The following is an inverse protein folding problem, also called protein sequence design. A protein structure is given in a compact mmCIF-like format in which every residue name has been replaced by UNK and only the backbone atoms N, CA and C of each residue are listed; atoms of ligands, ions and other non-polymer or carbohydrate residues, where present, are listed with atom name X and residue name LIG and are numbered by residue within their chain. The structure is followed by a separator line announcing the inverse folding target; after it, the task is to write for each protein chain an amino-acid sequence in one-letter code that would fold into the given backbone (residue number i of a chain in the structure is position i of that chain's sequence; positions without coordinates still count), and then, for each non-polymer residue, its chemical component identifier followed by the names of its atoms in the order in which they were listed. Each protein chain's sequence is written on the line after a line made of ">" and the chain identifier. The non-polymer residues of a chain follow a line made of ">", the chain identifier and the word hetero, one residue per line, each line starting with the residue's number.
data_IF_505182556427
#
_entry.id   IF_505182556427
#
_cell.length_a   1.000
_cell.length_b   1.000
_cell.length_c   1.000
_cell.angle_alpha   90.00
_cell.angle_beta   90.00
_cell.angle_gamma   90.00
#
_symmetry.space_group_name_H-M   'P 1'
#
loop_
_entity.id
_entity.type
_entity.pdbx_description
1 polymer ?
#
# COMPACT_ATOMS: atom_id res chain seq x y z
N UNK A 1 16.95 -22.76 11.29
CA UNK A 1 16.24 -21.77 11.85
C UNK A 1 16.76 -20.79 12.04
N UNK A 2 18.14 -20.40 12.33
CA UNK A 2 18.52 -18.83 12.18
C UNK A 2 18.47 -18.03 10.80
N UNK A 3 18.58 -18.36 9.98
CA UNK A 3 18.74 -17.78 8.22
C UNK A 3 17.19 -17.32 7.98
N UNK A 4 15.82 -18.36 8.70
CA UNK A 4 14.48 -17.61 8.45
C UNK A 4 14.29 -16.24 9.46
N UNK A 5 14.56 -16.36 9.93
CA UNK A 5 14.09 -15.33 11.26
C UNK A 5 15.07 -13.98 10.70
N UNK A 6 16.19 -13.78 10.31
CA UNK A 6 16.91 -12.56 9.46
C UNK A 6 16.10 -11.97 8.32
N UNK A 7 15.59 -12.97 7.65
CA UNK A 7 14.81 -12.69 6.16
C UNK A 7 13.63 -12.31 7.15
N UNK A 8 12.88 -12.07 8.04
CA UNK A 8 11.57 -11.86 8.02
C UNK A 8 11.95 -10.69 8.68
N UNK A 9 12.75 -10.46 9.46
CA UNK A 9 12.77 -9.22 10.24
C UNK A 9 13.39 -8.13 9.94
N UNK A 10 14.10 -8.45 8.48
CA UNK A 10 14.40 -7.34 7.62
C UNK A 10 13.30 -6.81 6.51
N UNK A 11 12.34 -7.89 6.06
CA UNK A 11 11.33 -7.98 5.40
C UNK A 11 10.21 -6.77 6.01
N UNK A 12 10.27 -6.84 7.76
CA UNK A 12 9.37 -6.13 8.45
C UNK A 12 10.37 -5.07 8.61
N UNK A 13 11.31 -4.29 8.87
CA UNK A 13 11.82 -3.39 9.00
C UNK A 13 11.53 -2.47 8.06
N UNK A 14 11.99 -2.58 6.54
CA UNK A 14 11.56 -2.12 5.11
C UNK A 14 9.84 -1.58 5.32
N UNK A 15 8.98 -2.87 5.36
CA UNK A 15 7.52 -2.39 5.73
C UNK A 15 7.29 -1.19 6.48
N UNK A 16 7.87 -1.21 8.08
CA UNK A 16 7.82 0.08 8.88
C UNK A 16 8.08 0.87 8.23
N UNK A 17 9.06 1.55 7.52
CA UNK A 17 9.54 2.66 6.66
C UNK A 17 8.87 2.80 5.95
N UNK A 18 8.59 1.95 4.94
CA UNK A 18 7.55 2.29 4.04
C UNK A 18 5.94 2.90 4.76
N UNK A 19 5.51 2.07 5.75
CA UNK A 19 4.23 2.47 6.79
C UNK A 19 4.64 4.07 7.28
N UNK A 20 5.46 4.37 7.88
CA UNK A 20 6.05 5.65 8.39
C UNK A 20 6.16 6.90 6.98
N UNK A 21 6.63 6.28 6.15
CA UNK A 21 6.80 7.49 5.14
C UNK A 21 5.52 7.72 4.17
N UNK A 22 4.54 6.63 3.95
CA UNK A 22 3.07 6.29 3.63
C UNK A 22 2.77 7.47 4.70
N UNK A 23 2.59 7.51 6.16
CA UNK A 23 1.35 8.03 7.19
C UNK A 23 2.41 9.57 7.32
N UNK A 24 3.75 10.01 7.44
CA UNK A 24 4.14 11.30 6.55
C UNK A 24 3.48 11.78 5.28
N UNK A 25 3.68 11.32 3.72
CA UNK A 25 2.69 11.61 3.08
C UNK A 25 1.31 12.12 2.88
N UNK A 26 0.67 11.35 3.70
CA UNK A 26 -0.63 11.17 3.65
C UNK A 26 -0.91 12.22 5.10
N UNK A 27 0.03 13.27 5.85
CA UNK A 27 0.10 13.81 6.84
C UNK A 27 -0.08 15.31 6.01
N UNK A 28 0.95 15.60 4.97
CA UNK A 28 1.70 16.64 4.21
C UNK A 28 0.49 16.79 3.42
N UNK A 29 -0.07 15.97 3.02
CA UNK A 29 -1.84 16.05 1.99
C UNK A 29 -2.77 16.77 2.98
N UNK A 30 -2.77 16.72 4.10
CA UNK A 30 -3.06 17.09 5.20
C UNK A 30 -4.72 16.17 5.22
N UNK A 31 -4.41 14.78 4.87
CA UNK A 31 -5.59 13.45 4.71
C UNK A 31 -6.05 13.23 6.03
N UNK A 32 -5.65 13.75 7.15
CA UNK A 32 -6.08 13.62 8.34
C UNK A 32 -7.44 14.73 8.94
N UNK A 33 -7.08 15.60 8.16
CA UNK A 33 -8.74 17.19 8.10
C UNK A 33 -9.94 16.35 7.30
N UNK A 34 -9.39 15.90 5.96
CA UNK A 34 -10.13 15.45 4.83
C UNK A 34 -10.88 14.47 5.82
N UNK A 35 -10.46 12.93 6.61
CA UNK A 35 -11.35 12.09 8.14
C UNK A 35 -11.79 12.49 9.17
N UNK A 36 -11.38 13.54 9.57
CA UNK A 36 -12.55 14.60 10.78
C UNK A 36 -13.34 15.08 10.14
N UNK A 37 -13.20 15.91 8.86
CA UNK A 37 -14.44 16.57 8.54
C UNK A 37 -15.21 15.53 7.31
N UNK A 38 -14.88 14.68 7.07
CA UNK A 38 -15.97 13.53 5.96
C UNK A 38 -16.69 13.09 7.48
N UNK A 39 -16.50 12.79 8.36
CA UNK A 39 -16.82 12.04 9.79
C UNK A 39 -17.60 13.01 10.06
N UNK A 40 -17.41 14.50 9.95
CA UNK A 40 -18.66 15.57 10.76
C UNK A 40 -19.62 15.84 9.81
N UNK A 41 -19.24 15.44 8.67
CA UNK A 41 -20.09 15.22 7.76
C UNK A 41 -21.12 14.03 7.50
N UNK A 42 -20.82 13.15 7.89
CA UNK A 42 -21.58 11.73 7.76
C UNK A 42 -22.77 12.50 8.91
N UNK A 43 -22.07 12.64 10.45
CA UNK A 43 -23.30 12.95 11.73
C UNK A 43 -24.47 13.72 10.74
N UNK A 44 -23.90 15.22 10.18
CA UNK A 44 -24.88 16.02 9.86
C UNK A 44 -26.37 15.22 8.78
N UNK A 45 -25.61 14.41 8.06
CA UNK A 45 -26.66 13.79 6.90
C UNK A 45 -27.35 12.72 7.21
N UNK A 46 -26.50 11.77 7.97
CA UNK A 46 -27.07 10.32 8.57
C UNK A 46 -27.22 10.69 9.73
N UNK A 47 -29.12 10.77 10.44
CA UNK A 47 -29.06 11.61 11.93
C UNK A 47 -28.92 9.78 12.44
N UNK A 48 -28.20 9.89 14.00
CA UNK A 48 -28.21 8.85 14.61
C UNK A 48 -29.48 8.23 14.91
N UNK A 49 -29.71 6.76 14.82
CA UNK A 49 -30.61 5.73 15.03
C UNK A 49 -31.96 6.04 13.69
N UNK A 50 -31.80 6.73 12.21
CA UNK A 50 -32.72 6.73 10.96
C UNK A 50 -32.02 5.87 9.83
N UNK A 51 -31.05 5.18 10.18
CA UNK A 51 -30.44 4.44 9.43
C UNK A 51 -30.42 2.93 8.94
N UNK A 52 -31.37 2.76 7.42
CA UNK A 52 -31.43 1.67 7.04
C UNK A 52 -30.80 1.35 6.14
N UNK A 53 -30.27 -0.19 6.59
CA UNK A 53 -29.16 -0.70 5.14
C UNK A 53 -29.89 -0.66 4.19
N UNK A 54 -29.55 -0.46 3.22
CA UNK A 54 -29.88 -0.26 1.41
C UNK A 54 -28.87 -1.11 0.55
N UNK A 55 -29.24 -1.47 -0.16
CA UNK A 55 -28.48 -2.68 -1.33
C UNK A 55 -27.83 -1.99 -1.86
N UNK A 56 -27.76 -0.35 -2.62
CA UNK A 56 -26.92 0.56 -3.34
C UNK A 56 -25.93 0.66 -2.11
N UNK A 57 -25.87 0.94 -0.31
CA UNK A 57 -24.47 0.82 0.01
C UNK A 57 -23.71 -0.22 0.32
N UNK A 58 -24.28 -1.56 0.37
CA UNK A 58 -23.68 -2.90 -0.21
C UNK A 58 -22.80 -3.00 -1.56
N UNK A 59 -23.59 -2.73 -2.57
CA UNK A 59 -23.04 -2.64 -3.97
C UNK A 59 -21.78 -1.60 -4.17
N UNK A 60 -22.06 -0.07 -3.66
CA UNK A 60 -20.96 0.72 -3.65
C UNK A 60 -19.68 0.12 -2.69
N UNK A 61 -19.43 -0.07 -1.67
CA UNK A 61 -18.76 -0.60 -0.67
C UNK A 61 -18.08 -2.12 -1.31
N UNK A 62 -19.12 -3.16 -1.80
CA UNK A 62 -17.83 -3.99 -2.81
C UNK A 62 -17.20 -3.50 -4.27
N UNK A 63 -17.71 -2.50 -4.70
CA UNK A 63 -17.29 -1.79 -5.72
C UNK A 63 -15.81 -0.90 -5.37
N UNK A 64 -16.13 -0.33 -4.11
CA UNK A 64 -15.13 0.50 -3.83
C UNK A 64 -13.79 -0.49 -3.09
N UNK A 65 -14.24 -1.27 -2.38
CA UNK A 65 -13.08 -2.47 -1.87
C UNK A 65 -12.60 -3.00 -2.93
N UNK A 66 -13.36 -3.49 -4.32
CA UNK A 66 -12.30 -3.99 -5.54
C UNK A 66 -11.77 -2.65 -6.09
N UNK A 67 -11.95 -2.25 -6.00
CA UNK A 67 -11.29 -0.38 -6.64
C UNK A 67 -9.62 -0.18 -5.56
N UNK A 68 -9.81 -0.45 -4.51
CA UNK A 68 -8.94 -0.18 -3.50
C UNK A 68 -7.92 -1.56 -3.76
N UNK A 69 -8.14 -2.59 -3.86
CA UNK A 69 -7.58 -3.90 -4.21
C UNK A 69 -6.52 -3.42 -5.49
N UNK A 70 -7.21 -3.16 -6.64
CA UNK A 70 -6.93 -3.19 -8.00
C UNK A 70 -5.81 -2.03 -7.41
N UNK A 71 -5.72 -1.04 -7.10
CA UNK A 71 -5.17 0.13 -7.05
C UNK A 71 -3.75 -0.49 -6.32
N UNK A 72 -3.92 -1.05 -5.27
CA UNK A 72 -2.78 -1.68 -4.48
C UNK A 72 -1.80 -2.41 -5.08
N UNK A 73 -2.42 -3.55 -6.33
CA UNK A 73 -1.76 -4.48 -7.00
C UNK A 73 -1.00 -3.70 -7.59
N UNK A 74 -1.48 -2.62 -8.62
CA UNK A 74 -0.57 -1.58 -9.43
C UNK A 74 0.43 -0.85 -8.76
N UNK A 75 0.31 -0.65 -6.95
CA UNK A 75 1.32 0.03 -6.71
C UNK A 75 2.87 -0.70 -6.24
N UNK A 76 2.14 -2.12 -5.75
CA UNK A 76 3.25 -3.02 -5.55
C UNK A 76 3.80 -4.06 -6.80
N UNK A 77 3.18 -3.83 -8.23
CA UNK A 77 3.28 -4.25 -9.15
C UNK A 77 4.98 -4.24 -10.06
N UNK A 78 5.58 -3.00 -9.87
CA UNK A 78 6.59 -2.78 -9.85
C UNK A 78 8.10 -3.21 -9.12
N UNK A 79 7.47 -3.22 -8.05
CA UNK A 79 8.47 -3.64 -6.90
C UNK A 79 8.41 -5.38 -6.97
N UNK A 80 7.33 -5.91 -7.35
CA UNK A 80 7.09 -7.33 -7.10
C UNK A 80 7.87 -7.90 -8.03
N UNK A 81 7.53 -7.06 -9.50
CA UNK A 81 8.49 -7.80 -10.54
C UNK A 81 10.10 -7.70 -10.39
N UNK A 82 10.53 -6.60 -9.74
CA UNK A 82 11.99 -6.30 -9.94
C UNK A 82 12.64 -7.55 -8.93
N UNK A 83 11.96 -7.46 -7.58
CA UNK A 83 12.48 -8.44 -6.66
C UNK A 83 11.97 -10.19 -7.01
N UNK A 84 10.91 -10.22 -7.80
CA UNK A 84 10.86 -11.73 -8.79
C UNK A 84 12.39 -11.36 -9.92
N UNK A 85 12.92 -10.63 -10.66
CA UNK A 85 13.55 -10.81 -11.04
C UNK A 85 15.25 -11.27 -10.53
N UNK A 86 15.36 -9.72 -9.39
CA UNK A 86 16.38 -10.87 -9.17
C UNK A 86 16.40 -11.97 -8.15
N UNK A 87 14.85 -12.44 -7.20
CA UNK A 87 14.61 -14.25 -7.08
C UNK A 87 15.25 -14.87 -8.21
N UNK A 88 15.11 -14.60 -9.71
CA UNK A 88 15.47 -15.93 -10.55
C UNK A 88 16.80 -15.40 -10.93
N UNK A 89 17.44 -14.81 -11.00
CA UNK A 89 18.71 -14.21 -10.93
C UNK A 89 19.86 -15.05 -9.73
N UNK A 90 19.25 -14.88 -8.65
CA UNK A 90 19.70 -15.82 -7.44
C UNK A 90 19.95 -16.79 -7.61
N UNK A 91 18.43 -17.50 -7.89
CA UNK A 91 18.39 -19.09 -8.82
C UNK A 91 19.01 -19.43 -9.26
N UNK A 92 19.92 -19.08 -10.76
CA UNK A 92 20.40 -19.03 -11.62
C UNK A 92 21.65 -19.07 -10.95
N UNK A 93 22.71 -18.04 -10.32
CA UNK A 93 23.72 -17.87 -9.48
C UNK A 93 23.77 -19.13 -8.60
N UNK A 94 22.92 -19.29 -7.39
CA UNK A 94 23.13 -20.39 -6.76
C UNK A 94 23.93 -22.41 -7.58
N UNK A 95 22.78 -22.39 -8.63
CA UNK A 95 23.18 -23.41 -9.66
C UNK A 95 24.86 -22.85 -10.26
N UNK A 96 25.47 -21.89 -10.19
CA UNK A 96 26.50 -21.77 -10.78
C UNK A 96 27.78 -21.87 -10.04
N UNK A 97 27.52 -21.81 -9.23
CA UNK A 97 28.39 -21.59 -7.76
C UNK A 97 27.91 -21.89 -6.46
N UNK A 98 27.93 -23.60 -6.41
CA UNK A 98 27.33 -24.15 -4.96
C UNK A 98 27.92 -24.04 -3.95
N UNK A 99 29.00 -23.85 -3.79
CA UNK A 99 30.06 -23.98 -3.08
C UNK A 99 29.76 -22.69 -2.13
N UNK A 100 29.05 -21.81 -2.53
CA UNK A 100 29.34 -20.38 -1.92
C UNK A 100 27.93 -20.15 -1.27
N UNK A 101 27.23 -19.88 -0.21
CA UNK A 101 26.21 -19.54 0.45
C UNK A 101 25.36 -17.87 -0.18
N UNK A 102 24.93 -18.00 -1.83
CA UNK A 102 24.32 -17.14 -2.36
C UNK A 102 23.62 -16.00 -1.56
N UNK A 103 22.53 -16.89 -1.04
CA UNK A 103 21.99 -16.26 0.05
C UNK A 103 22.24 -14.87 0.84
N UNK A 104 23.58 -15.71 1.34
CA UNK A 104 23.83 -14.40 2.49
C UNK A 104 24.55 -13.39 1.75
N UNK A 105 25.36 -13.65 0.68
CA UNK A 105 25.48 -12.47 -0.34
C UNK A 105 24.92 -11.54 -1.20
N UNK A 106 23.69 -12.57 -1.35
CA UNK A 106 22.40 -11.55 -1.98
C UNK A 106 21.76 -10.79 -1.35
N UNK A 107 21.63 -11.02 0.15
CA UNK A 107 20.63 -10.38 1.12
C UNK A 107 21.13 -8.78 1.03
N UNK A 108 21.72 -8.18 1.86
CA UNK A 108 22.62 -7.04 1.55
C UNK A 108 22.22 -6.54 0.12
N UNK A 109 22.27 -7.13 -0.75
CA UNK A 109 22.37 -6.21 -2.44
C UNK A 109 20.74 -6.39 -2.38
N UNK A 110 19.87 -7.19 -1.96
CA UNK A 110 18.57 -7.03 -2.57
C UNK A 110 18.34 -5.50 -1.53
N UNK A 111 18.73 -5.47 -0.31
CA UNK A 111 18.29 -4.20 0.97
C UNK A 111 17.91 -3.35 -0.02
N UNK A 112 19.92 -2.91 -0.80
CA UNK A 112 20.09 -1.82 -1.41
C UNK A 112 19.32 -1.75 -2.32
N UNK A 113 19.01 -2.39 -3.22
CA UNK A 113 18.37 -2.29 -4.35
C UNK A 113 16.65 -2.10 -4.15
N UNK A 114 16.29 -2.83 -2.91
CA UNK A 114 14.94 -1.95 -2.26
C UNK A 114 14.57 -0.59 -2.19
N UNK A 115 15.86 -0.08 -1.46
CA UNK A 115 15.97 1.40 -1.20
C UNK A 115 16.22 2.00 -2.66
N UNK A 116 16.69 2.06 -3.41
CA UNK A 116 17.24 2.29 -4.69
C UNK A 116 15.73 2.76 -5.54
N UNK A 117 14.80 1.39 -5.45
CA UNK A 117 13.76 1.21 -6.27
C UNK A 117 12.44 2.26 -5.45
N UNK A 118 12.28 2.06 -3.81
CA UNK A 118 11.74 2.88 -3.13
C UNK A 118 12.02 4.82 -3.58
N UNK A 119 13.29 5.04 -3.75
CA UNK A 119 13.63 6.06 -3.67
C UNK A 119 13.06 6.92 -5.09
N UNK A 120 13.55 6.02 -6.67
CA UNK A 120 12.97 6.19 -7.53
C UNK A 120 11.29 6.28 -7.82
N UNK A 121 11.37 5.51 -7.28
CA UNK A 121 9.52 5.52 -7.03
C UNK A 121 8.67 6.61 -6.17
N UNK A 122 9.17 6.99 -5.23
CA UNK A 122 8.45 8.01 -4.62
C UNK A 122 8.17 9.27 -5.26
N UNK A 123 8.38 9.60 -6.15
CA UNK A 123 7.46 11.02 -6.83
C UNK A 123 6.41 10.25 -7.34
N UNK A 124 6.36 8.96 -8.09
CA UNK A 124 5.70 8.56 -8.75
C UNK A 124 4.54 8.12 -7.50
N UNK A 125 4.69 7.73 -6.51
CA UNK A 125 3.95 7.12 -5.42
C UNK A 125 3.01 8.81 -4.78
N UNK A 126 3.49 9.65 -4.86
CA UNK A 126 3.50 11.12 -4.16
C UNK A 126 1.97 11.22 -4.81
N UNK A 127 2.29 10.84 -6.17
CA UNK A 127 1.33 11.82 -6.94
C UNK A 127 0.12 10.80 -7.05
N UNK A 128 0.19 9.06 -7.08
CA UNK A 128 -0.88 8.54 -7.52
C UNK A 128 -1.34 8.55 -5.64
N UNK A 129 -0.75 8.88 -4.58
CA UNK A 129 -1.49 8.65 -3.22
C UNK A 129 -2.66 10.07 -3.10
N UNK A 130 -1.70 11.14 -3.66
CA UNK A 130 -2.94 12.68 -4.09
C UNK A 130 -3.70 11.88 -4.52
N UNK A 131 -3.70 11.62 -5.98
CA UNK A 131 -5.10 11.11 -6.68
C UNK A 131 -6.13 10.19 -6.16
N UNK A 132 -5.81 9.38 -5.45
CA UNK A 132 -6.35 7.89 -4.69
C UNK A 132 -6.95 8.99 -3.16
N UNK A 133 -6.20 9.89 -2.87
CA UNK A 133 -7.08 10.43 -1.48
C UNK A 133 -8.20 11.42 -2.35
N UNK A 134 -7.97 12.18 -3.37
CA UNK A 134 -9.12 12.81 -3.63
C UNK A 134 -10.60 11.88 -4.50
N UNK A 135 -10.01 11.51 -4.97
CA UNK A 135 -11.07 9.86 -5.29
C UNK A 135 -12.00 9.09 -3.86
N UNK A 136 -11.01 9.03 -3.29
CA UNK A 136 -11.48 8.67 -1.96
C UNK A 136 -12.63 9.37 -1.58
N UNK A 137 -12.00 10.71 -1.55
CA UNK A 137 -12.96 12.05 -0.50
C UNK A 137 -14.38 11.92 -1.44
N UNK A 138 -14.42 11.92 -3.18
CA UNK A 138 -15.46 11.78 -3.82
C UNK A 138 -16.64 10.25 -3.18
N UNK A 139 -15.79 9.05 -3.49
CA UNK A 139 -16.28 8.33 -2.70
C UNK A 139 -17.25 8.13 -1.46
N UNK A 140 -16.51 8.82 -0.07
CA UNK A 140 -16.93 8.57 0.56
C UNK A 140 -18.32 9.57 0.73
N UNK A 141 -18.01 10.55 -0.12
CA UNK A 141 -19.05 11.96 -0.30
C UNK A 141 -20.12 10.98 -0.64
N UNK A 142 -19.87 10.23 -2.12
CA UNK A 142 -21.54 10.08 -2.60
C UNK A 142 -21.54 8.37 -1.95
N UNK A 143 -20.62 7.65 -1.30
CA UNK A 143 -21.52 6.68 -0.37
C UNK A 143 -22.56 7.39 1.04
N UNK A 144 -21.98 8.44 1.77
CA UNK A 144 -22.77 9.28 2.86
C UNK A 144 -24.38 9.75 2.26
N UNK A 145 -24.46 9.84 0.70
CA UNK A 145 -25.41 10.09 0.39
C UNK A 145 -26.14 9.14 -0.29
N UNK A 146 -25.32 8.09 -0.24
CA UNK A 146 -26.27 6.74 -0.93
C UNK A 146 -26.99 6.39 0.14
N UNK A 147 -26.69 6.45 1.70
CA UNK A 147 -27.29 6.20 3.06
C UNK A 147 -28.43 6.98 3.52
N UNK A 148 -29.01 8.28 2.60
CA UNK A 148 -30.02 9.09 2.88
C UNK A 148 -31.07 8.39 1.88
#
# INVERSE_FOLDING_TARGET
>A
WSSDVCSSDLANVIGEVIMVFATLIFLLINGHHFIISSLAYSFKVVPIGTYVVNEKVFILLTKYSAMIFLIAVKLAAPIMVSFFLIHIASGIISRVIPQMNVFFVLQPGKIVMGLLFLSLLTPIYVVVIRDLLTLFEKNIIELIKAMV
#
